data_IF_067881045731
#
_entry.id   IF_067881045731
#
_cell.length_a   1.000
_cell.length_b   1.000
_cell.length_c   1.000
_cell.angle_alpha   90.00
_cell.angle_beta   90.00
_cell.angle_gamma   90.00
#
_symmetry.space_group_name_H-M   'P 1'
#
loop_
_entity.id
_entity.type
_entity.pdbx_description
1 polymer ?
#
# COMPACT_ATOMS: atom_id res chain seq x y z
N UNK A 1 42.01 5.44 1.05
CA UNK A 1 40.92 5.99 0.28
C UNK A 1 40.52 6.69 0.99
N UNK A 2 39.82 8.23 0.38
CA UNK A 2 39.12 9.61 1.23
C UNK A 2 37.95 9.04 1.81
N UNK A 3 38.02 9.75 2.77
CA UNK A 3 37.07 9.21 4.10
C UNK A 3 35.47 9.28 3.59
N UNK A 4 35.15 10.62 2.32
CA UNK A 4 34.29 10.73 1.72
C UNK A 4 33.67 9.19 0.80
N UNK A 5 34.83 8.39 0.20
CA UNK A 5 34.60 7.37 -0.60
C UNK A 5 33.96 6.18 0.26
N UNK A 6 34.77 5.79 1.04
CA UNK A 6 34.01 4.78 2.18
C UNK A 6 33.13 5.21 2.52
N UNK A 7 32.35 6.53 3.53
CA UNK A 7 30.88 6.62 3.78
C UNK A 7 30.17 6.38 2.27
N UNK A 8 30.19 6.93 1.22
CA UNK A 8 29.39 6.82 0.17
C UNK A 8 29.44 5.38 -0.12
N UNK A 9 30.22 4.36 -0.05
CA UNK A 9 30.00 3.18 -0.37
C UNK A 9 29.30 2.02 0.87
N UNK A 10 29.41 2.79 2.36
CA UNK A 10 28.65 2.12 3.49
C UNK A 10 27.26 2.98 3.09
N UNK A 11 26.61 3.65 2.17
CA UNK A 11 25.31 4.35 2.34
C UNK A 11 24.80 3.35 1.08
N UNK A 12 25.65 3.45 0.10
CA UNK A 12 25.23 2.09 -1.17
C UNK A 12 24.97 1.00 -0.77
N UNK A 13 26.06 0.59 0.51
CA UNK A 13 25.47 -0.87 0.94
C UNK A 13 23.95 -0.95 1.66
N UNK A 14 23.92 0.06 2.00
CA UNK A 14 22.71 0.27 3.48
C UNK A 14 21.46 -0.07 2.38
N UNK A 15 21.72 1.16 0.99
CA UNK A 15 20.13 1.18 0.41
C UNK A 15 20.33 -0.20 -0.23
N UNK A 16 21.15 -1.01 -0.62
CA UNK A 16 21.37 -2.15 -1.18
C UNK A 16 20.17 -3.34 -0.51
N UNK A 17 20.84 -3.35 0.74
CA UNK A 17 19.95 -4.01 1.60
C UNK A 17 18.70 -4.25 1.83
N UNK A 18 18.79 -2.63 2.23
CA UNK A 18 17.30 -2.46 2.15
C UNK A 18 16.04 -2.96 0.69
N UNK A 19 17.02 -2.29 -0.31
CA UNK A 19 15.81 -2.86 -1.37
C UNK A 19 15.54 -4.37 -1.59
N UNK A 20 16.66 -4.86 -1.02
CA UNK A 20 17.12 -6.93 -1.68
C UNK A 20 15.64 -7.40 -0.31
N UNK A 21 15.93 -6.81 0.77
CA UNK A 21 14.82 -6.98 2.11
C UNK A 21 13.44 -6.94 1.23
N UNK A 22 13.53 -5.46 0.89
CA UNK A 22 12.01 -5.07 0.54
C UNK A 22 11.18 -6.09 -0.77
N UNK A 23 12.03 -6.70 -1.70
CA UNK A 23 11.51 -7.34 -2.44
C UNK A 23 11.85 -9.41 -1.69
N UNK A 24 12.50 -9.63 -1.02
CA UNK A 24 12.09 -10.71 -0.55
C UNK A 24 10.75 -11.03 0.42
N UNK A 25 10.41 -9.66 1.05
CA UNK A 25 9.33 -9.56 1.82
C UNK A 25 7.90 -9.60 1.36
N UNK A 26 7.88 -9.57 -0.33
CA UNK A 26 6.60 -9.74 -0.91
C UNK A 26 5.48 -10.98 -0.93
N UNK A 27 4.48 -10.60 -0.60
CA UNK A 27 3.68 -11.60 -0.22
C UNK A 27 3.49 -12.12 -1.64
N UNK A 28 2.91 -13.68 -1.36
CA UNK A 28 2.90 -14.97 -2.81
C UNK A 28 1.20 -14.58 -2.84
N UNK A 29 1.16 -15.14 -4.55
CA UNK A 29 0.00 -14.52 -5.02
C UNK A 29 -1.22 -15.15 -3.97
N UNK A 30 -1.28 -16.44 -2.98
CA UNK A 30 -2.15 -17.21 -2.75
C UNK A 30 -2.30 -16.41 -1.06
N UNK A 31 -1.15 -15.69 -0.43
CA UNK A 31 -1.72 -15.13 0.71
C UNK A 31 -1.96 -13.80 0.55
N UNK A 32 -1.81 -13.19 -0.95
CA UNK A 32 -2.40 -11.40 -0.63
C UNK A 32 -4.22 -12.06 -1.29
N UNK A 33 -4.53 -13.24 -1.92
CA UNK A 33 -5.96 -13.71 -1.99
C UNK A 33 -6.67 -14.35 -0.88
N UNK A 34 -5.81 -14.79 0.28
CA UNK A 34 -6.25 -14.82 1.20
C UNK A 34 -6.59 -13.77 2.35
N UNK A 35 -5.61 -12.64 2.30
CA UNK A 35 -5.65 -11.53 3.00
C UNK A 35 -7.05 -10.60 2.40
N UNK A 36 -6.64 -10.65 0.96
CA UNK A 36 -7.78 -9.79 0.28
C UNK A 36 -9.57 -10.20 1.00
N UNK A 37 -9.27 -11.67 0.31
CA UNK A 37 -10.79 -11.82 0.96
C UNK A 37 -11.22 -11.75 2.42
N UNK A 38 -10.13 -11.78 2.78
CA UNK A 38 -10.25 -11.69 4.69
C UNK A 38 -10.80 -10.00 5.39
N UNK A 39 -10.32 -9.11 4.37
CA UNK A 39 -10.13 -7.72 4.59
C UNK A 39 -11.62 -6.95 3.51
N UNK A 40 -12.04 -8.20 2.76
CA UNK A 40 -13.26 -7.61 2.33
C UNK A 40 -14.45 -8.54 3.19
N UNK A 41 -14.35 -9.14 4.06
CA UNK A 41 -15.32 -9.70 4.80
C UNK A 41 -15.28 -9.06 5.78
N UNK A 42 -14.37 -8.46 6.59
CA UNK A 42 -14.25 -7.52 7.43
C UNK A 42 -15.20 -5.96 6.96
N UNK A 43 -14.53 -5.49 5.74
CA UNK A 43 -15.25 -4.02 5.34
C UNK A 43 -16.56 -4.29 5.31
N UNK A 44 -17.10 -5.74 4.91
CA UNK A 44 -18.54 -5.69 4.98
C UNK A 44 -19.27 -5.61 5.88
N UNK A 45 -18.50 -6.52 7.47
CA UNK A 45 -19.32 -6.43 8.81
C UNK A 45 -19.41 -5.14 8.69
N UNK A 46 -18.39 -4.48 8.73
CA UNK A 46 -17.92 -3.17 9.46
C UNK A 46 -19.12 -1.96 8.77
N UNK A 47 -19.50 -2.21 7.73
CA UNK A 47 -20.01 -1.28 6.99
C UNK A 47 -19.00 -0.26 6.55
N UNK A 48 -17.91 -0.64 6.14
CA UNK A 48 -16.28 0.22 5.70
C UNK A 48 -16.21 0.29 4.38
N UNK A 49 -15.36 1.07 3.71
CA UNK A 49 -15.15 1.09 2.55
C UNK A 49 -13.17 1.75 2.39
N UNK A 50 -12.38 1.06 1.90
CA UNK A 50 -10.98 1.32 1.69
C UNK A 50 -10.92 2.97 0.44
N UNK A 51 -10.26 4.09 0.99
CA UNK A 51 -9.97 4.74 -0.01
C UNK A 51 -8.44 4.80 0.09
N UNK A 52 -7.76 4.97 -0.83
CA UNK A 52 -6.31 5.22 -1.40
C UNK A 52 -5.76 6.15 -2.31
N UNK A 53 -4.86 6.63 -1.92
CA UNK A 53 -4.44 8.10 -2.39
C UNK A 53 -2.97 7.32 -3.32
N UNK A 54 -2.95 8.28 -4.63
CA UNK A 54 -2.26 7.24 -6.04
C UNK A 54 -0.93 7.26 -5.21
N UNK A 55 -0.34 7.59 -4.22
CA UNK A 55 1.15 6.97 -3.73
C UNK A 55 1.12 6.13 -2.56
N UNK A 56 -0.10 5.34 -2.57
CA UNK A 56 -0.36 4.09 -2.08
C UNK A 56 0.37 3.09 -3.12
N UNK A 57 0.74 1.54 -2.50
CA UNK A 57 0.89 0.34 -3.02
C UNK A 57 0.22 -0.08 -4.19
N UNK A 58 0.72 -0.19 -5.41
CA UNK A 58 -0.25 -1.39 -6.17
C UNK A 58 -1.58 -2.20 -6.14
N UNK A 59 -0.86 -2.54 -4.56
CA UNK A 59 -1.88 -4.07 -4.03
C UNK A 59 -2.72 -3.32 -3.45
N UNK A 60 -2.63 -2.39 -2.19
CA UNK A 60 -3.55 -1.32 -1.65
C UNK A 60 -4.46 -0.73 -2.53
N UNK A 61 -3.92 0.00 -3.83
CA UNK A 61 -4.82 0.81 -4.98
C UNK A 61 -6.23 -0.53 -5.29
N UNK A 62 -5.64 -1.41 -6.07
CA UNK A 62 -6.67 -2.62 -6.17
C UNK A 62 -7.44 -3.49 -5.32
N UNK A 63 -6.80 -3.13 -3.97
CA UNK A 63 -8.07 -3.55 -2.86
C UNK A 63 -9.00 -2.61 -2.89
N UNK A 64 -8.80 -1.03 -2.89
CA UNK A 64 -9.50 -0.48 -2.48
C UNK A 64 -10.61 -0.43 -3.71
N UNK A 65 -10.53 -0.14 -4.76
CA UNK A 65 -11.13 -0.72 -6.36
C UNK A 65 -12.31 -2.10 -5.79
N UNK A 66 -11.54 -3.79 -5.47
CA UNK A 66 -12.13 -4.35 -5.76
C UNK A 66 -13.00 -4.29 -4.02
N UNK A 67 -12.66 -3.35 -3.76
CA UNK A 67 -13.65 -3.36 -2.56
C UNK A 67 -15.01 -2.45 -2.23
N UNK A 68 -14.90 -1.78 -3.60
CA UNK A 68 -16.41 -0.69 -3.51
C UNK A 68 -15.83 0.35 -2.88
N UNK A 69 -14.14 0.63 -2.71
CA UNK A 69 -13.67 2.22 -2.60
C UNK A 69 -13.37 3.08 -3.79
N UNK A 70 -12.43 3.45 -3.39
CA UNK A 70 -11.99 4.13 -5.00
C UNK A 70 -10.11 5.00 -4.70
N UNK A 71 -9.39 5.40 -5.50
CA UNK A 71 -8.27 5.75 -5.73
C UNK A 71 -8.41 6.89 -6.19
N UNK A 72 -7.81 7.92 -5.18
CA UNK A 72 -8.16 9.47 -5.67
C UNK A 72 -7.19 10.20 -5.14
N UNK A 73 -7.18 11.45 -5.56
CA UNK A 73 -6.37 12.88 -4.73
C UNK A 73 -7.10 13.13 -3.46
N UNK A 74 -6.56 14.14 -2.76
CA UNK A 74 -7.10 14.18 -1.45
C UNK A 74 -8.82 14.83 -1.47
N UNK A 75 -8.79 15.50 -2.17
CA UNK A 75 -10.01 16.50 -2.63
C UNK A 75 -11.19 15.63 -2.86
N UNK A 76 -10.91 14.88 -3.75
CA UNK A 76 -11.85 13.67 -4.33
C UNK A 76 -11.82 12.42 -3.18
N UNK A 77 -11.15 12.36 -2.39
CA UNK A 77 -11.07 11.55 -1.24
C UNK A 77 -12.26 12.08 -0.10
N UNK A 78 -11.88 13.40 -0.12
CA UNK A 78 -12.99 14.19 0.99
C UNK A 78 -14.21 14.57 0.57
N UNK A 79 -14.49 14.56 -1.11
CA UNK A 79 -16.14 14.15 -1.79
C UNK A 79 -16.37 12.43 -1.76
N UNK A 80 -16.04 12.40 -1.93
CA UNK A 80 -16.28 10.55 -1.63
C UNK A 80 -16.52 10.21 -0.69
N UNK A 81 -15.95 10.42 0.66
CA UNK A 81 -16.44 10.61 2.67
C UNK A 81 -17.31 11.21 2.34
N UNK A 82 -18.01 12.01 2.13
CA UNK A 82 -19.00 12.90 2.22
C UNK A 82 -20.49 12.15 1.68
N UNK A 83 -20.21 11.59 0.42
CA UNK A 83 -21.93 11.06 -0.05
C UNK A 83 -21.22 9.90 -0.15
N UNK A 84 -20.50 9.31 0.55
CA UNK A 84 -20.74 8.07 0.75
C UNK A 84 -21.39 7.38 1.62
N UNK A 85 -22.12 6.33 1.79
CA UNK A 85 -22.83 5.80 2.75
C UNK A 85 -22.48 5.16 4.30
N UNK A 86 -21.02 4.94 3.75
CA UNK A 86 -20.33 4.24 4.56
C UNK A 86 -19.11 5.15 5.37
N UNK A 87 -19.23 6.36 5.05
CA UNK A 87 -18.49 7.16 5.81
C UNK A 87 -18.90 7.95 7.40
#
# INVERSE_FOLDING_TARGET
>A
MSIATDKLEAIRLQVQSHLDQAEQAALTPEQERVLTERIKAMLLRENAVIVAHYYTAPAIQALAEATGGCVSDSLEMARFGHDHPAS
#
